data_IF_635013785735
#
_entry.id   IF_635013785735
#
_cell.length_a   1.000
_cell.length_b   1.000
_cell.length_c   1.000
_cell.angle_alpha   90.00
_cell.angle_beta   90.00
_cell.angle_gamma   90.00
#
_symmetry.space_group_name_H-M   'P 1'
#
loop_
_entity.id
_entity.type
_entity.pdbx_description
1 polymer ?
#
# COMPACT_ATOMS: atom_id res chain seq x y z
N UNK A 1 -9.47 -4.63 26.09
CA UNK A 1 -10.12 -4.44 25.70
C UNK A 1 -10.14 -4.37 25.79
N UNK A 2 -10.38 -4.12 25.54
CA UNK A 2 -10.31 -4.29 25.16
C UNK A 2 -11.36 -3.96 24.94
N UNK A 3 -11.06 -3.57 24.29
CA UNK A 3 -12.03 -3.31 23.86
C UNK A 3 -12.96 -3.33 22.86
N UNK A 4 -12.63 -3.99 22.67
CA UNK A 4 -13.56 -3.63 22.66
C UNK A 4 -14.84 -3.46 23.80
N UNK A 5 -14.07 -3.18 24.27
CA UNK A 5 -14.65 -2.26 25.22
C UNK A 5 -15.65 -1.09 24.40
N UNK A 6 -16.45 -0.95 25.04
CA UNK A 6 -17.12 0.01 24.51
C UNK A 6 -16.59 1.10 24.45
N UNK A 7 -17.63 2.28 23.68
CA UNK A 7 -16.82 3.02 23.24
C UNK A 7 -15.19 2.87 21.94
N UNK A 8 -15.03 1.77 22.01
CA UNK A 8 -13.64 1.14 21.95
C UNK A 8 -13.76 0.68 20.06
N UNK A 9 -12.99 1.81 19.37
CA UNK A 9 -12.82 1.85 17.62
C UNK A 9 -11.53 0.68 17.25
N UNK A 10 -12.61 -0.21 16.95
CA UNK A 10 -11.82 -1.20 15.91
C UNK A 10 -10.86 -1.06 14.71
N UNK A 11 -9.62 -1.17 15.24
CA UNK A 11 -8.52 -0.76 14.03
C UNK A 11 -8.43 -1.88 13.08
N UNK A 12 -7.56 -1.54 12.47
CA UNK A 12 -7.15 -2.21 10.81
C UNK A 12 -5.97 -1.73 10.59
N UNK A 13 -4.86 -2.69 10.46
CA UNK A 13 -3.85 -2.15 9.46
C UNK A 13 -4.06 -2.16 8.18
N UNK A 14 -4.04 -0.99 7.49
CA UNK A 14 -3.42 -1.10 5.83
C UNK A 14 -2.31 -1.69 5.35
N UNK A 15 -2.56 -2.86 4.78
CA UNK A 15 -0.66 -2.73 4.07
C UNK A 15 -0.73 -2.15 2.69
N UNK A 16 -0.14 -1.57 2.22
CA UNK A 16 0.12 -1.29 0.59
C UNK A 16 1.49 -1.72 -0.07
N UNK A 17 1.51 -2.72 -0.42
CA UNK A 17 2.66 -2.88 -0.90
C UNK A 17 2.75 -2.31 -2.84
N UNK A 18 3.33 -1.57 -3.05
CA UNK A 18 3.69 -1.47 -4.59
C UNK A 18 5.14 -0.92 -5.09
N UNK A 19 5.09 -0.21 -6.20
CA UNK A 19 6.51 0.04 -6.93
C UNK A 19 7.11 1.26 -5.91
N UNK A 20 8.06 1.56 -5.63
CA UNK A 20 8.32 2.57 -5.47
C UNK A 20 7.84 4.03 -6.01
N UNK A 21 8.10 4.07 -7.64
CA UNK A 21 7.72 5.04 -8.12
C UNK A 21 6.29 5.28 -8.07
N UNK A 22 5.47 4.94 -7.63
CA UNK A 22 3.92 4.88 -7.68
C UNK A 22 3.60 5.84 -5.89
N UNK A 23 4.97 5.89 -5.29
CA UNK A 23 4.29 6.51 -3.90
C UNK A 23 4.44 7.75 -4.03
N UNK A 24 4.22 8.98 -4.50
CA UNK A 24 3.98 9.87 -4.73
C UNK A 24 2.71 10.18 -4.80
N UNK A 25 2.04 9.26 -5.87
CA UNK A 25 0.52 9.21 -6.09
C UNK A 25 -0.30 8.37 -5.11
N UNK A 26 0.31 7.55 -4.22
CA UNK A 26 -0.43 7.17 -2.95
C UNK A 26 -0.65 8.00 -1.98
N UNK A 27 0.42 8.56 -1.86
CA UNK A 27 0.33 9.48 -0.51
C UNK A 27 -0.34 10.66 -0.82
N UNK A 28 -0.65 10.73 -2.09
CA UNK A 28 -1.51 11.96 -2.31
C UNK A 28 -2.95 11.53 -2.29
N UNK A 29 -3.32 10.18 -2.80
CA UNK A 29 -4.50 9.64 -2.67
C UNK A 29 -5.12 9.07 -1.24
N UNK A 30 -3.73 8.92 -0.27
CA UNK A 30 -4.13 8.99 1.14
C UNK A 30 -4.50 10.25 1.81
N UNK A 31 -3.80 11.00 1.48
CA UNK A 31 -3.83 12.51 1.94
C UNK A 31 -5.75 12.80 1.96
N UNK A 32 -5.95 12.99 0.94
CA UNK A 32 -7.49 13.04 0.20
C UNK A 32 -8.24 11.89 0.94
N UNK A 33 -7.85 11.29 1.59
CA UNK A 33 -8.84 10.09 1.97
C UNK A 33 -8.73 10.74 3.70
N UNK A 34 -8.13 11.69 4.38
CA UNK A 34 -7.38 12.08 5.70
C UNK A 34 -6.65 11.32 5.95
N UNK A 35 -5.93 10.55 5.50
CA UNK A 35 -5.09 9.66 5.83
C UNK A 35 -3.38 10.34 6.08
N UNK A 36 -2.83 11.25 6.81
CA UNK A 36 -2.01 11.51 7.25
C UNK A 36 -0.88 11.38 8.47
N UNK A 37 -1.17 10.01 8.78
CA UNK A 37 -0.15 9.29 9.86
C UNK A 37 -0.07 7.50 9.15
N UNK A 38 0.89 7.30 8.59
CA UNK A 38 1.55 6.59 7.98
C UNK A 38 3.16 5.56 8.06
N UNK A 39 3.40 5.02 7.73
CA UNK A 39 5.13 4.72 7.69
C UNK A 39 5.03 4.24 6.06
N UNK A 40 6.19 4.58 6.09
CA UNK A 40 6.77 3.74 4.49
C UNK A 40 7.91 3.20 4.74
N UNK A 41 8.17 2.19 4.23
CA UNK A 41 9.27 1.12 3.93
C UNK A 41 9.34 1.16 2.93
N UNK A 42 10.87 1.62 1.95
CA UNK A 42 11.44 1.80 1.34
C UNK A 42 12.25 0.38 1.10
N UNK A 43 12.45 0.39 -0.42
CA UNK A 43 13.48 -0.36 -0.87
C UNK A 43 13.48 -2.01 -0.54
N UNK A 44 12.16 -2.29 -1.01
CA UNK A 44 11.55 -3.59 -0.62
C UNK A 44 12.50 -4.79 -1.59
N UNK A 45 12.72 -5.88 -1.80
CA UNK A 45 12.48 -6.45 -2.18
C UNK A 45 12.10 -7.43 -2.66
N UNK A 46 11.44 -7.90 -3.80
CA UNK A 46 10.14 -8.73 -3.74
C UNK A 46 9.87 -9.47 -4.82
N UNK A 47 9.62 -10.46 -5.10
CA UNK A 47 9.20 -11.69 -6.12
C UNK A 47 7.56 -12.14 -6.28
N UNK A 48 7.44 -11.73 -7.50
CA UNK A 48 6.08 -12.31 -7.53
C UNK A 48 5.66 -12.21 -9.50
N UNK A 49 4.67 -11.89 -10.22
CA UNK A 49 4.31 -12.13 -11.46
C UNK A 49 5.49 -11.33 -12.22
N UNK A 50 5.87 -10.31 -12.04
CA UNK A 50 6.37 -9.73 -13.02
C UNK A 50 7.90 -9.89 -12.53
N UNK A 51 8.28 -11.23 -11.80
CA UNK A 51 10.15 -11.56 -11.39
C UNK A 51 10.12 -10.29 -10.04
N UNK A 52 11.29 -10.60 -9.79
CA UNK A 52 12.01 -10.40 -8.91
C UNK A 52 12.53 -9.00 -8.87
N UNK A 53 11.60 -8.17 -8.09
CA UNK A 53 12.72 -6.55 -7.99
C UNK A 53 13.65 -6.07 -6.53
N UNK A 54 14.47 -6.02 -7.48
CA UNK A 54 15.71 -5.71 -6.49
C UNK A 54 16.91 -4.66 -7.35
N UNK A 55 17.64 -4.21 -6.97
CA UNK A 55 18.78 -3.41 -7.43
C UNK A 55 19.50 -4.67 -8.33
N UNK A 56 19.66 -5.23 -8.43
CA UNK A 56 20.51 -6.39 -9.12
C UNK A 56 19.66 -6.86 -10.39
N UNK A 57 18.18 -6.89 -10.30
CA UNK A 57 17.56 -7.42 -11.28
C UNK A 57 17.58 -6.66 -12.30
N UNK A 58 17.15 -5.14 -12.05
CA UNK A 58 16.59 -4.20 -12.94
C UNK A 58 18.37 -3.78 -13.54
N UNK A 59 19.16 -3.34 -12.84
CA UNK A 59 20.36 -2.77 -13.04
C UNK A 59 20.86 -3.14 -14.44
N UNK A 60 20.71 -4.77 -14.65
CA UNK A 60 21.38 -5.73 -15.56
C UNK A 60 20.10 -6.00 -16.87
N UNK A 61 18.91 -5.36 -16.65
CA UNK A 61 18.50 -5.21 -17.69
C UNK A 61 17.30 -4.17 -18.26
N UNK A 62 17.97 -3.56 -17.45
CA UNK A 62 16.93 -2.07 -17.65
C UNK A 62 17.91 -1.38 -17.62
N UNK A 63 18.81 -1.26 -16.70
CA UNK A 63 19.54 -0.11 -16.51
C UNK A 63 18.93 1.58 -15.62
N UNK A 64 18.10 0.64 -14.77
CA UNK A 64 16.72 1.70 -13.81
C UNK A 64 16.92 0.59 -12.39
N UNK A 65 17.07 1.23 -11.48
CA UNK A 65 16.52 0.36 -10.28
C UNK A 65 15.53 0.38 -9.67
N UNK A 66 14.98 -0.26 -9.43
CA UNK A 66 13.54 -0.19 -9.01
C UNK A 66 13.02 -1.47 -7.85
N UNK A 67 12.13 -0.46 -6.74
CA UNK A 67 11.99 -1.18 -5.46
C UNK A 67 10.62 -1.24 -5.33
N UNK A 68 10.17 -2.46 -4.32
CA UNK A 68 9.14 -2.33 -3.88
C UNK A 68 8.78 -0.98 -2.91
N UNK A 69 7.69 -0.80 -2.69
CA UNK A 69 8.04 -0.44 -0.55
C UNK A 69 6.51 -0.70 -0.18
N UNK A 70 6.54 -0.37 0.93
CA UNK A 70 5.28 -0.78 1.51
C UNK A 70 5.03 0.65 2.17
N UNK A 71 3.53 0.66 2.79
CA UNK A 71 3.09 1.92 3.58
C UNK A 71 1.78 0.90 4.69
N UNK A 72 2.31 1.08 5.91
CA UNK A 72 1.66 0.68 6.71
C UNK A 72 1.22 1.90 7.54
N UNK A 73 -0.77 1.63 7.44
CA UNK A 73 -1.32 2.36 8.31
C UNK A 73 -2.24 2.10 9.58
N UNK A 74 -2.01 2.45 10.43
CA UNK A 74 -3.02 1.33 11.38
C UNK A 74 -4.23 2.78 11.96
N UNK A 75 -5.69 2.37 11.67
CA UNK A 75 -6.63 3.37 11.36
C UNK A 75 -7.92 2.74 11.90
N UNK A 76 -8.98 3.45 12.48
CA UNK A 76 -10.11 2.80 12.28
C UNK A 76 -10.81 2.19 11.25
N UNK A 77 -11.47 1.08 11.20
CA UNK A 77 -11.86 0.23 10.54
C UNK A 77 -12.44 0.53 9.39
N UNK A 78 -13.55 1.72 9.49
CA UNK A 78 -14.41 2.13 8.69
C UNK A 78 -13.41 3.43 7.66
N UNK A 79 -12.75 3.88 8.24
CA UNK A 79 -11.30 5.03 7.47
C UNK A 79 -10.38 4.14 6.75
N UNK A 80 -10.07 2.61 6.90
CA UNK A 80 -9.50 1.81 6.47
C UNK A 80 -10.59 1.30 5.33
N UNK A 81 -11.73 0.75 5.48
CA UNK A 81 -12.00 0.54 4.24
C UNK A 81 -12.55 1.63 2.71
N UNK A 82 -12.80 3.06 3.59
CA UNK A 82 -13.21 3.86 2.54
C UNK A 82 -11.55 4.15 1.88
N UNK A 83 -10.55 4.03 2.50
CA UNK A 83 -9.15 3.92 1.81
C UNK A 83 -8.68 2.98 0.87
N UNK A 84 -9.50 1.90 1.13
CA UNK A 84 -9.51 0.41 0.56
C UNK A 84 -10.21 0.98 -0.87
N UNK A 85 -11.19 1.30 -0.82
CA UNK A 85 -12.36 1.33 -1.91
C UNK A 85 -11.60 2.59 -2.68
N UNK A 86 -11.21 3.49 -2.24
CA UNK A 86 -10.49 4.85 -3.27
C UNK A 86 -9.47 4.16 -3.76
N UNK A 87 -8.57 3.28 -3.23
CA UNK A 87 -7.35 2.58 -3.79
C UNK A 87 -7.62 1.63 -4.97
N UNK A 88 -8.71 0.25 -4.73
CA UNK A 88 -9.10 -0.02 -5.76
C UNK A 88 -9.36 0.95 -6.87
N UNK A 89 -10.30 2.25 -6.91
CA UNK A 89 -10.99 2.80 -8.50
C UNK A 89 -9.40 2.86 -8.73
N UNK A 90 -8.30 3.76 -7.66
CA UNK A 90 -6.98 4.04 -8.45
C UNK A 90 -6.74 2.74 -9.12
N UNK A 91 -6.48 2.12 -8.74
CA UNK A 91 -6.31 0.60 -9.21
C UNK A 91 -6.34 0.37 -10.77
N UNK A 92 -8.08 0.47 -10.56
CA UNK A 92 -8.70 0.12 -11.82
C UNK A 92 -8.80 1.17 -12.76
N UNK A 93 -8.47 2.32 -12.62
CA UNK A 93 -7.98 3.53 -13.97
C UNK A 93 -6.93 3.15 -13.91
N UNK A 94 -5.93 2.95 -13.28
CA UNK A 94 -4.41 2.52 -14.01
C UNK A 94 -4.27 1.46 -14.79
N UNK A 95 -4.86 0.45 -14.44
CA UNK A 95 -5.02 -0.43 -15.71
C UNK A 95 -5.29 -0.40 -16.37
N UNK A 96 -6.49 0.21 -16.60
CA UNK A 96 -7.09 0.64 -18.06
C UNK A 96 -5.98 1.45 -19.17
N UNK A 97 -4.97 2.12 -18.35
CA UNK A 97 -4.11 2.79 -18.96
C UNK A 97 -2.93 2.01 -19.45
N UNK A 98 -2.65 1.14 -18.51
CA UNK A 98 -1.07 -0.01 -18.86
C UNK A 98 -1.61 -1.03 -19.50
N UNK A 99 -2.39 -1.38 -20.58
CA UNK A 99 -2.45 -2.70 -20.97
C UNK A 99 -1.62 -3.65 -20.94
N UNK A 100 -0.82 -3.22 -20.93
CA UNK A 100 0.08 -4.67 -21.11
C UNK A 100 0.78 -5.38 -20.22
N UNK A 101 1.00 -4.62 -19.04
CA UNK A 101 2.02 -5.34 -17.72
C UNK A 101 0.91 -5.13 -16.07
N UNK A 102 0.78 -6.03 -15.83
CA UNK A 102 0.37 -5.47 -14.30
C UNK A 102 0.74 -4.73 -13.52
N UNK A 103 -0.14 -3.55 -12.82
CA UNK A 103 -0.24 -2.44 -12.28
C UNK A 103 0.46 -3.37 -10.71
N UNK A 104 1.73 -3.22 -10.17
CA UNK A 104 2.24 -3.84 -9.55
C UNK A 104 1.98 -3.25 -7.84
N UNK A 105 0.73 -3.19 -7.55
CA UNK A 105 -0.45 -2.76 -5.98
C UNK A 105 -0.95 -3.79 -5.64
N UNK A 106 -0.33 -3.86 -4.59
CA UNK A 106 -1.26 -5.26 -3.63
C UNK A 106 -2.27 -4.29 -2.66
N UNK A 107 -2.83 -4.77 -2.23
CA UNK A 107 -3.61 -4.10 -0.71
C UNK A 107 -4.38 -5.59 0.38
N UNK A 108 -3.66 -5.20 1.66
CA UNK A 108 -3.93 -6.57 2.47
C UNK A 108 -4.98 -5.31 3.71
N UNK A 109 -5.69 -5.93 3.96
CA UNK A 109 -5.92 -4.82 5.91
C UNK A 109 -6.78 -6.65 6.26
N UNK A 110 -6.07 -6.02 7.87
CA UNK A 110 -5.77 -7.25 8.89
C UNK A 110 -6.37 -6.32 10.35
N UNK A 111 -7.18 -7.42 11.23
CA UNK A 111 -7.25 -6.65 12.14
C UNK A 111 -6.12 -6.23 12.75
N UNK A 112 -6.14 -5.07 13.86
CA UNK A 112 -4.65 -4.85 14.84
C UNK A 112 -5.92 -4.42 16.00
N UNK A 113 -4.50 -4.57 17.41
CA UNK A 113 -5.07 -3.95 18.51
C UNK A 113 -3.82 -3.00 19.18
N UNK A 114 -4.36 -1.63 19.36
CA UNK A 114 -3.46 -1.24 19.67
C UNK A 114 -2.97 -0.91 21.27
N UNK A 115 -2.11 -1.23 21.53
CA UNK A 115 -1.92 -1.80 23.29
C UNK A 115 -0.88 -0.62 23.81
N UNK A 116 -0.79 0.66 23.20
CA UNK A 116 -0.31 1.59 23.83
C UNK A 116 -0.71 3.00 23.92
#
# INVERSE_FOLDING_TARGET
>A
MFATRQGMVRMKTLMIVARDSMLTELEDLLHKNGINAYSVINKVEGSGKTGKVGAFHHSVYTGSTHFNLLILAVLPSDQVENAVGALKAFHAARKKLAKEEPLPLKLFAFPCEELL
#
